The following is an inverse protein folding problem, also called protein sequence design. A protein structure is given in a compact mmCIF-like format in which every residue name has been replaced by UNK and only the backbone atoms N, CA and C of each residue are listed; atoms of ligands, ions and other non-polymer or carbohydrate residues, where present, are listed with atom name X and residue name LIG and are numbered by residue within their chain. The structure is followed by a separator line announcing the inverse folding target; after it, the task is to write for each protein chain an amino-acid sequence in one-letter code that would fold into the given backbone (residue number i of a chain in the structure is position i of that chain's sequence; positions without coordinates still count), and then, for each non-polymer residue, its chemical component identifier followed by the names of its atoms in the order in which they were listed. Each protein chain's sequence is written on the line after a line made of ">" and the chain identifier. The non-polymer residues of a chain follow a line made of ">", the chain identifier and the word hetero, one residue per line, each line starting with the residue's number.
data_IF_806319980503
#
_entry.id   IF_806319980503
#
_cell.length_a   1.000
_cell.length_b   1.000
_cell.length_c   1.000
_cell.angle_alpha   90.00
_cell.angle_beta   90.00
_cell.angle_gamma   90.00
#
_symmetry.space_group_name_H-M   'P 1'
#
loop_
_entity.id
_entity.type
_entity.pdbx_description
1 polymer ?
#
# COMPACT_ATOMS: atom_id res chain seq x y z
N UNK A 1 -11.78 6.02 -11.39
CA UNK A 1 -10.84 5.28 -12.85
C UNK A 1 -10.76 3.94 -12.40
N UNK A 2 -10.63 3.34 -13.21
CA UNK A 2 -10.18 1.47 -13.31
C UNK A 2 -8.58 1.85 -12.43
N UNK A 3 -8.41 1.06 -11.34
CA UNK A 3 -7.53 1.07 -10.97
C UNK A 3 -6.63 -0.49 -10.73
N UNK A 4 -5.71 -0.65 -10.58
CA UNK A 4 -4.75 -1.82 -10.83
C UNK A 4 -4.31 -1.62 -9.14
N UNK A 5 -3.88 -3.42 -8.21
CA UNK A 5 -3.47 -3.16 -7.22
C UNK A 5 -2.86 -4.30 -7.49
N UNK A 6 -1.13 -4.07 -6.94
CA UNK A 6 0.23 -4.64 -6.86
C UNK A 6 0.87 -4.35 -5.76
N UNK A 7 1.97 -4.99 -5.27
CA UNK A 7 2.85 -5.15 -4.39
C UNK A 7 4.23 -5.18 -5.19
N UNK A 8 5.00 -4.08 -4.27
CA UNK A 8 6.73 -4.41 -4.20
C UNK A 8 7.14 -4.34 -2.96
N UNK A 9 8.15 -4.97 -2.82
CA UNK A 9 8.99 -5.43 -1.48
C UNK A 9 10.33 -4.24 -1.48
N UNK A 10 10.22 -3.74 -0.87
CA UNK A 10 11.47 -2.62 -0.91
C UNK A 10 12.89 -2.75 0.28
N UNK A 11 13.63 -3.12 -0.69
CA UNK A 11 14.87 -2.81 0.60
C UNK A 11 14.77 -1.91 1.59
N UNK A 12 15.00 -1.78 3.10
CA UNK A 12 15.10 -0.73 3.88
C UNK A 12 16.22 -0.94 4.71
N UNK A 13 17.25 -0.22 5.56
CA UNK A 13 18.21 -0.56 6.11
C UNK A 13 17.79 -1.62 7.64
N UNK A 14 16.26 -1.36 7.87
CA UNK A 14 16.18 -2.56 8.90
C UNK A 14 15.72 -4.19 8.25
N UNK A 15 15.08 -4.03 6.99
CA UNK A 15 14.76 -5.54 6.47
C UNK A 15 14.09 -5.18 5.22
N UNK A 16 12.90 -6.00 4.41
CA UNK A 16 12.24 -6.05 3.31
C UNK A 16 11.65 -5.38 4.17
N UNK A 17 10.49 -4.30 3.30
CA UNK A 17 9.17 -4.03 3.35
C UNK A 17 7.92 -4.16 2.11
N UNK A 18 7.61 -4.45 2.14
CA UNK A 18 6.07 -4.74 1.23
C UNK A 18 5.04 -3.65 1.28
N UNK A 19 5.29 -3.30 0.28
CA UNK A 19 4.41 -1.62 0.23
C UNK A 19 3.39 -2.47 -1.33
N UNK A 20 2.17 -2.00 -0.61
CA UNK A 20 0.89 -2.52 -1.47
C UNK A 20 1.11 -0.82 -2.69
N UNK A 21 0.79 -0.68 -3.96
CA UNK A 21 0.50 0.07 -4.51
C UNK A 21 -0.93 -0.05 -4.87
N UNK A 22 -1.92 0.98 -5.13
CA UNK A 22 -3.27 1.13 -5.34
C UNK A 22 -2.72 2.51 -6.45
N UNK A 23 -2.69 1.92 -7.65
CA UNK A 23 -2.59 3.09 -8.61
C UNK A 23 -3.66 3.15 -9.93
N UNK A 24 -4.36 4.38 -10.35
CA UNK A 24 -4.76 3.87 -11.64
C UNK A 24 -4.19 3.02 -13.00
N UNK A 25 -4.99 2.56 -13.67
CA UNK A 25 -4.80 1.33 -14.69
C UNK A 25 -3.44 2.58 -15.81
N UNK A 26 -3.73 3.89 -16.23
CA UNK A 26 -2.72 4.32 -16.85
C UNK A 26 -1.52 4.74 -16.84
N UNK A 27 -0.27 3.61 -17.10
CA UNK A 27 0.80 4.40 -17.07
C UNK A 27 1.43 5.34 -17.19
N UNK A 28 0.94 5.76 -18.38
CA UNK A 28 1.46 7.34 -18.88
C UNK A 28 0.91 8.28 -18.45
N UNK A 29 0.60 8.81 -18.09
CA UNK A 29 0.01 9.73 -16.86
C UNK A 29 0.66 9.78 -15.64
N UNK A 30 1.16 10.82 -14.83
CA UNK A 30 1.81 11.08 -13.79
C UNK A 30 0.85 11.66 -12.79
N UNK A 31 0.64 10.61 -11.52
CA UNK A 31 -0.67 11.09 -10.69
C UNK A 31 -0.08 11.22 -9.02
N UNK A 32 -0.42 12.51 -9.01
CA UNK A 32 -0.31 12.84 -6.93
C UNK A 32 0.25 11.62 -6.53
N UNK A 33 1.15 11.38 -5.80
CA UNK A 33 1.22 9.85 -4.91
C UNK A 33 0.85 10.32 -3.50
N UNK A 34 0.48 9.46 -3.00
CA UNK A 34 -0.18 9.51 -1.41
C UNK A 34 1.13 8.01 -0.35
N UNK A 35 1.25 8.42 0.54
CA UNK A 35 1.63 7.43 1.49
C UNK A 35 0.51 7.25 2.74
N UNK A 36 0.11 6.26 2.48
CA UNK A 36 -1.07 6.29 3.41
C UNK A 36 -0.61 5.00 4.74
N UNK A 37 0.16 5.69 5.51
CA UNK A 37 0.27 4.85 6.60
C UNK A 37 -1.04 3.79 7.48
N UNK A 38 -0.56 2.18 7.33
CA UNK A 38 -1.15 1.26 7.53
C UNK A 38 -0.66 1.23 9.05
N UNK A 39 -2.56 1.11 9.43
CA UNK A 39 -2.54 1.17 11.56
C UNK A 39 -1.40 0.30 11.95
N UNK A 40 -1.61 -0.34 13.15
CA UNK A 40 -1.21 -1.20 14.00
C UNK A 40 -1.07 -2.69 12.96
N UNK A 41 -2.11 -3.00 12.59
CA UNK A 41 -2.95 -3.92 11.86
C UNK A 41 -2.50 -4.30 10.65
N UNK A 42 -1.05 -3.51 10.01
CA UNK A 42 -1.07 -3.47 8.89
C UNK A 42 -2.31 -3.07 7.90
N UNK A 43 -2.05 -3.88 6.09
CA UNK A 43 -3.26 -3.74 5.79
C UNK A 43 -4.08 -4.69 5.67
N UNK A 44 -5.04 -4.11 6.53
CA UNK A 44 -6.44 -4.80 6.67
C UNK A 44 -7.34 -4.60 5.88
N UNK A 45 -8.76 -5.14 5.16
CA UNK A 45 -9.71 -4.94 4.27
C UNK A 45 -9.86 -3.61 4.88
N UNK A 46 -10.63 -2.49 5.48
CA UNK A 46 -10.39 -1.30 5.50
C UNK A 46 -9.43 -0.37 4.80
N UNK A 47 -8.20 -0.54 5.20
CA UNK A 47 -7.34 0.35 4.87
C UNK A 47 -7.07 -0.03 3.01
N UNK A 48 -7.14 -1.35 2.73
CA UNK A 48 -7.17 -1.41 1.15
C UNK A 48 -8.19 -0.65 0.31
N UNK A 49 -9.59 -0.80 1.30
CA UNK A 49 -10.58 -0.07 0.75
C UNK A 49 -10.79 1.42 0.07
N UNK A 50 -10.09 1.95 1.77
CA UNK A 50 -9.77 3.50 1.82
C UNK A 50 -8.36 3.69 0.53
N UNK A 51 -7.49 3.02 0.50
CA UNK A 51 -6.51 3.55 -0.73
C UNK A 51 -6.90 3.23 -2.30
N UNK A 52 -8.13 2.00 -2.12
CA UNK A 52 -8.54 1.96 -3.56
C UNK A 52 -9.70 3.07 -3.95
N UNK A 53 -9.89 3.14 -2.59
CA UNK A 53 -11.31 4.29 -3.16
C UNK A 53 -10.43 5.96 -3.40
N UNK A 54 -9.06 6.16 -2.53
CA UNK A 54 -8.55 7.04 -2.95
C UNK A 54 -7.90 6.98 -4.40
N UNK A 55 -7.02 6.28 -5.07
CA UNK A 55 -6.76 5.75 -5.98
C UNK A 55 -8.08 5.97 -7.07
N UNK A 56 -9.10 5.47 -6.85
CA UNK A 56 -9.86 5.70 -8.07
C UNK A 56 -10.35 7.25 -8.01
N UNK A 57 -9.45 8.07 -7.49
CA UNK A 57 -9.74 9.37 -7.64
C UNK A 57 -8.68 10.37 -8.29
N UNK A 58 -7.51 9.25 -8.81
CA UNK A 58 -6.59 9.86 -10.06
C UNK A 58 -4.87 9.82 -9.24
N UNK A 59 -5.16 9.49 -7.83
CA UNK A 59 -3.82 9.58 -6.98
C UNK A 59 -3.15 7.70 -7.23
N UNK A 60 -1.97 7.79 -7.03
CA UNK A 60 -1.23 6.58 -6.79
C UNK A 60 -1.39 6.80 -4.75
N UNK A 61 -1.69 5.72 -4.67
CA UNK A 61 -1.56 4.74 -2.85
C UNK A 61 -0.40 3.73 -2.68
N UNK A 62 0.40 4.16 -1.88
CA UNK A 62 1.12 3.55 -1.09
C UNK A 62 0.89 2.95 0.36
N UNK A 63 0.90 1.99 0.54
CA UNK A 63 0.25 0.96 1.70
C UNK A 63 1.75 0.53 2.23
N UNK A 64 2.54 1.19 3.11
CA UNK A 64 3.54 0.29 3.93
C UNK A 64 3.38 -0.75 4.90
N UNK A 65 4.14 -2.00 5.18
CA UNK A 65 3.76 -2.74 6.30
C UNK A 65 4.88 -2.34 7.47
N UNK A 66 4.22 -1.55 7.77
CA UNK A 66 5.18 0.09 8.71
C UNK A 66 6.02 -0.94 10.01
N UNK A 67 5.79 -2.20 10.18
CA UNK A 67 5.93 -2.71 11.63
C UNK A 67 6.39 -4.39 10.63
N UNK A 68 7.37 -4.04 9.46
CA UNK A 68 8.02 -5.26 8.90
C UNK A 68 9.10 -5.47 9.63
N UNK A 69 9.80 -4.61 10.44
CA UNK A 69 11.08 -5.07 11.95
C UNK A 69 10.49 -6.15 12.66
N UNK A 70 9.37 -6.09 12.55
CA UNK A 70 8.69 -6.99 13.59
C UNK A 70 8.01 -8.35 13.34
N UNK A 71 7.93 -8.65 12.33
CA UNK A 71 6.48 -9.24 11.50
C UNK A 71 7.40 -9.85 10.50
N UNK A 72 7.06 -11.04 9.94
CA UNK A 72 7.01 -11.58 8.81
C UNK A 72 6.42 -10.56 7.72
N UNK A 73 6.28 -10.59 6.37
CA UNK A 73 5.88 -10.23 5.45
C UNK A 73 4.90 -10.80 4.86
N UNK A 74 3.70 -9.64 4.85
CA UNK A 74 2.14 -9.97 4.70
C UNK A 74 1.21 -10.52 5.79
N UNK A 75 2.12 -10.08 6.92
CA UNK A 75 1.70 -10.52 8.58
C UNK A 75 0.48 -9.14 8.88
N UNK A 76 -0.84 -9.81 8.82
CA UNK A 76 -2.21 -8.94 9.56
C UNK A 76 -2.49 -9.30 10.26
N UNK A 77 -2.44 -8.00 11.98
CA UNK A 77 -2.53 -8.28 13.10
C UNK A 77 -3.65 -8.30 13.58
N UNK A 78 -4.86 -8.66 12.68
CA UNK A 78 -6.13 -8.65 12.83
C UNK A 78 -6.84 -10.22 13.57
N UNK A 79 -7.19 -10.34 14.61
CA UNK A 79 -7.56 -11.62 14.80
C UNK A 79 -8.90 -11.94 13.70
#
# INVERSE_FOLDING_TARGET
>A
MMIVSEHVDLPTPTGVMRTYVHRPTDASTRYPTILLFSEIFQQTGPIERTARYVAGHGYVVLVQEVFHELNPIGTILAL
#
